data_IF_067357915766
#
_entry.id   IF_067357915766
#
_cell.length_a   1.000
_cell.length_b   1.000
_cell.length_c   1.000
_cell.angle_alpha   90.00
_cell.angle_beta   90.00
_cell.angle_gamma   90.00
#
_symmetry.space_group_name_H-M   'P 1'
#
loop_
_entity.id
_entity.type
_entity.pdbx_description
1 polymer ?
#
# COMPACT_ATOMS: atom_id res chain seq x y z
N UNK A 1 -7.77 8.35 11.81
CA UNK A 1 -7.13 7.49 10.61
C UNK A 1 -8.23 8.00 9.72
N UNK A 2 -7.98 7.44 8.01
CA UNK A 2 -8.62 7.85 6.93
C UNK A 2 -10.30 7.52 7.33
N UNK A 3 -10.04 6.44 8.05
CA UNK A 3 -11.80 5.98 8.05
C UNK A 3 -12.69 7.10 8.52
N UNK A 4 -12.21 8.06 9.57
CA UNK A 4 -13.36 9.04 10.08
C UNK A 4 -13.73 9.39 9.19
N UNK A 5 -13.27 10.17 7.90
CA UNK A 5 -14.14 11.04 6.72
C UNK A 5 -15.34 9.99 5.63
N UNK A 6 -14.94 8.67 6.28
CA UNK A 6 -15.79 7.98 5.19
C UNK A 6 -17.24 7.88 6.28
N UNK A 7 -17.36 8.58 7.69
CA UNK A 7 -18.67 8.26 7.73
C UNK A 7 -19.61 9.34 8.16
N UNK A 8 -19.07 10.61 7.06
CA UNK A 8 -19.57 11.91 7.11
C UNK A 8 -19.80 12.04 5.67
N UNK A 9 -19.21 11.06 4.65
CA UNK A 9 -19.87 11.31 3.40
C UNK A 9 -21.00 10.48 2.92
N UNK A 10 -21.27 10.46 1.92
CA UNK A 10 -22.66 9.92 0.64
C UNK A 10 -21.17 9.45 -0.05
N UNK A 11 -20.48 8.61 -0.18
CA UNK A 11 -19.27 8.64 -1.09
C UNK A 11 -20.17 7.49 -1.55
N UNK A 12 -20.52 7.18 -2.68
CA UNK A 12 -20.45 5.48 -3.19
C UNK A 12 -19.95 4.66 -3.23
N UNK A 13 -18.33 4.97 -2.71
CA UNK A 13 -17.13 4.11 -2.68
C UNK A 13 -16.81 3.84 -1.08
N UNK A 14 -18.10 4.40 -0.88
CA UNK A 14 -17.68 4.35 0.88
C UNK A 14 -17.37 3.03 1.50
N UNK A 15 -17.81 2.17 1.46
CA UNK A 15 -17.47 0.62 2.17
C UNK A 15 -16.15 -0.08 1.50
N UNK A 16 -15.81 0.61 0.16
CA UNK A 16 -14.58 -0.09 -0.21
C UNK A 16 -13.07 1.14 -0.15
N UNK A 17 -13.65 2.28 0.92
CA UNK A 17 -12.71 3.44 0.94
C UNK A 17 -11.98 2.96 2.13
N UNK A 18 -12.41 1.53 2.68
CA UNK A 18 -11.97 1.21 4.41
C UNK A 18 -10.51 0.61 4.24
N UNK A 19 -9.60 0.90 4.52
CA UNK A 19 -8.23 0.01 4.98
C UNK A 19 -8.95 -1.56 5.69
N UNK A 20 -8.39 -2.84 4.80
CA UNK A 20 -8.69 -4.11 5.32
C UNK A 20 -7.50 -5.36 5.29
N UNK A 21 -7.77 -6.05 6.29
CA UNK A 21 -6.73 -7.04 5.88
C UNK A 21 -5.89 -6.97 7.08
N UNK A 22 -4.29 -8.15 7.09
CA UNK A 22 -3.45 -7.75 8.37
C UNK A 22 -2.45 -6.24 8.01
N UNK A 23 -2.58 -6.23 6.70
CA UNK A 23 -1.51 -5.09 6.48
C UNK A 23 -2.79 -3.91 6.16
N UNK A 24 -3.91 -3.49 6.52
CA UNK A 24 -4.58 -2.72 6.49
C UNK A 24 -4.62 -1.62 5.32
N UNK A 25 -4.87 -2.34 4.03
CA UNK A 25 -4.20 -1.54 2.68
C UNK A 25 -5.76 -1.53 2.14
N UNK A 26 -5.45 -0.33 1.21
CA UNK A 26 -7.39 0.28 0.82
C UNK A 26 -7.05 -0.57 -0.29
N UNK A 27 -8.26 -0.80 -1.39
CA UNK A 27 -8.61 -1.40 -2.24
C UNK A 27 -7.92 -0.55 -3.79
N UNK A 28 -8.30 0.82 -3.48
CA UNK A 28 -7.62 2.11 -4.62
C UNK A 28 -6.05 1.93 -4.31
N UNK A 29 -5.33 1.87 -3.33
CA UNK A 29 -3.98 1.44 -3.16
C UNK A 29 -3.41 0.02 -3.55
N UNK A 30 -4.26 -0.75 -3.42
CA UNK A 30 -3.77 -2.01 -3.91
C UNK A 30 -4.16 -2.08 -5.17
N UNK A 31 -4.88 -1.41 -6.04
CA UNK A 31 -5.07 -1.38 -7.57
C UNK A 31 -4.12 -0.41 -8.33
N UNK A 32 -3.82 0.69 -7.55
CA UNK A 32 -2.52 1.80 -7.89
C UNK A 32 -1.04 0.67 -8.15
N UNK A 33 -0.81 0.80 -7.08
CA UNK A 33 0.27 -0.78 -6.58
C UNK A 33 0.53 -1.57 -7.43
N UNK A 34 -0.69 -2.67 -8.01
CA UNK A 34 -0.98 -3.69 -9.03
C UNK A 34 -0.51 -2.97 -10.28
N UNK A 35 -1.07 -2.44 -10.92
CA UNK A 35 -0.65 -1.37 -12.02
C UNK A 35 0.37 -0.77 -12.36
N UNK A 36 1.00 -0.17 -10.93
CA UNK A 36 2.21 0.18 -11.42
C UNK A 36 3.53 -1.07 -11.70
N UNK A 37 3.08 -2.05 -10.71
CA UNK A 37 3.79 -3.90 -10.69
C UNK A 37 4.18 -3.83 -12.69
N UNK A 38 2.72 -3.57 -13.07
CA UNK A 38 2.53 -4.18 -14.31
C UNK A 38 3.40 -3.21 -15.32
N UNK A 39 3.38 -2.11 -15.17
CA UNK A 39 3.85 -0.68 -15.94
C UNK A 39 5.02 -0.81 -16.20
N UNK A 40 5.84 -1.70 -14.61
CA UNK A 40 7.17 -1.58 -14.42
C UNK A 40 7.77 -3.15 -14.66
N UNK A 41 6.67 -3.67 -15.56
CA UNK A 41 7.68 -5.15 -15.61
C UNK A 41 7.76 -6.00 -14.14
N UNK A 42 7.13 -5.67 -13.44
CA UNK A 42 7.54 -6.27 -12.11
C UNK A 42 6.83 -7.66 -12.00
N UNK A 43 7.15 -9.00 -12.38
CA UNK A 43 6.00 -10.04 -12.42
C UNK A 43 5.21 -10.46 -10.94
N UNK A 44 4.24 -10.36 -10.99
CA UNK A 44 3.13 -10.53 -9.79
C UNK A 44 2.23 -11.39 -10.45
N UNK A 45 1.91 -12.40 -9.62
CA UNK A 45 0.73 -13.38 -9.73
C UNK A 45 -0.49 -13.46 -8.97
N UNK A 46 -1.01 -12.22 -9.01
CA UNK A 46 -2.08 -12.60 -7.69
C UNK A 46 -3.32 -13.03 -7.53
N UNK A 47 -3.56 -13.72 -8.98
CA UNK A 47 -4.84 -14.70 -8.83
C UNK A 47 -6.52 -13.77 -9.20
N UNK A 48 -6.05 -12.31 -9.55
CA UNK A 48 -6.72 -11.59 -9.90
C UNK A 48 -6.88 -11.36 -11.83
N UNK A 49 -8.35 -11.65 -12.55
CA UNK A 49 -7.65 -11.73 -14.09
C UNK A 49 -8.28 -10.24 -14.23
N UNK A 50 -8.21 -9.56 -15.40
CA UNK A 50 -8.75 -8.86 -16.22
C UNK A 50 -8.44 -7.21 -15.95
N UNK A 51 -8.78 -6.17 -16.71
CA UNK A 51 -7.77 -4.55 -16.13
C UNK A 51 -8.93 -4.30 -15.29
N UNK A 52 -8.05 -3.52 -14.29
CA UNK A 52 -8.11 -3.01 -13.23
C UNK A 52 -8.18 -1.65 -13.44
N UNK A 53 -9.20 -0.79 -12.75
CA UNK A 53 -9.28 0.45 -13.04
C UNK A 53 -9.52 1.20 -11.22
N UNK A 54 -8.73 1.94 -10.91
CA UNK A 54 -8.69 2.60 -9.42
C UNK A 54 -9.75 3.65 -9.10
N UNK A 55 -10.55 3.67 -10.34
CA UNK A 55 -11.64 4.32 -9.32
C UNK A 55 -13.26 3.72 -9.80
N UNK A 56 -12.91 2.75 -10.46
CA UNK A 56 -14.03 1.50 -10.74
C UNK A 56 -15.25 0.90 -9.46
N UNK A 57 -16.03 1.44 -9.04
CA UNK A 57 -16.77 0.71 -8.00
C UNK A 57 -16.82 -0.56 -8.38
N UNK A 58 -16.86 -1.34 -8.91
CA UNK A 58 -16.96 -3.21 -8.82
C UNK A 58 -15.56 -3.79 -8.90
N UNK A 59 -14.21 -3.07 -9.48
CA UNK A 59 -13.13 -3.27 -9.57
C UNK A 59 -12.92 -2.77 -7.77
N UNK A 60 -12.87 -1.87 -7.64
CA UNK A 60 -12.96 -1.47 -5.80
C UNK A 60 -13.24 -2.53 -5.30
N UNK A 61 -14.84 -2.66 -5.19
CA UNK A 61 -15.20 -4.13 -4.41
C UNK A 61 -14.81 -5.80 -4.26
N UNK A 62 -14.50 -5.58 -5.75
CA UNK A 62 -13.87 -7.18 -5.92
C UNK A 62 -12.34 -6.72 -5.39
N UNK A 63 -11.31 -6.40 -5.34
CA UNK A 63 -10.11 -5.85 -4.60
C UNK A 63 -10.17 -5.86 -3.39
N UNK A 64 -11.23 -5.21 -2.85
CA UNK A 64 -11.57 -5.23 -1.15
C UNK A 64 -11.81 -6.21 -1.19
N UNK A 65 -12.70 -7.07 -1.48
CA UNK A 65 -12.98 -8.65 -0.73
C UNK A 65 -12.10 -9.26 -0.99
N UNK A 66 -10.87 -9.58 -1.88
CA UNK A 66 -10.34 -10.33 -2.09
C UNK A 66 -9.04 -9.54 -1.12
N UNK A 67 -8.60 -8.56 -0.51
CA UNK A 67 -8.20 -8.12 0.40
C UNK A 67 -8.60 -8.59 1.77
N UNK A 68 -9.75 -8.75 1.87
CA UNK A 68 -10.39 -8.70 3.15
C UNK A 68 -10.45 -10.23 3.48
N UNK A 69 -10.28 -11.36 2.93
CA UNK A 69 -10.22 -12.83 2.79
C UNK A 69 -8.79 -13.30 2.61
N UNK A 70 -8.28 -12.89 1.75
CA UNK A 70 -6.95 -13.64 1.23
C UNK A 70 -5.53 -13.01 2.06
N UNK A 71 -4.86 -13.64 3.07
CA UNK A 71 -4.11 -12.73 3.81
C UNK A 71 -2.91 -12.70 2.54
N UNK A 72 -2.75 -13.48 2.15
CA UNK A 72 -1.37 -13.78 0.65
C UNK A 72 -1.15 -12.63 0.00
N UNK A 73 -2.62 -12.40 -0.58
CA UNK A 73 -3.25 -11.66 -1.58
C UNK A 73 -3.02 -9.94 -0.85
N UNK A 74 -3.36 -9.68 0.35
CA UNK A 74 -3.06 -8.53 1.22
C UNK A 74 -2.02 -8.62 1.57
N UNK A 75 -1.29 -9.22 2.37
CA UNK A 75 0.13 -8.90 1.99
C UNK A 75 1.34 -8.79 0.72
N UNK A 76 0.69 -9.48 -0.24
CA UNK A 76 1.03 -9.24 -1.42
C UNK A 76 1.09 -7.83 -2.03
N UNK A 77 0.03 -7.21 -1.74
CA UNK A 77 -0.70 -6.25 -2.20
C UNK A 77 0.25 -5.01 -1.39
N UNK A 78 -0.10 -5.14 -0.10
CA UNK A 78 1.59 -4.16 0.59
C UNK A 78 2.83 -4.21 0.63
N UNK A 79 3.16 -5.45 -0.30
CA UNK A 79 4.86 -5.63 -0.21
C UNK A 79 4.60 -4.71 -1.74
N UNK A 80 3.52 -4.94 -3.21
CA UNK A 80 3.68 -4.24 -4.01
C UNK A 80 3.37 -2.47 -3.72
N UNK A 81 2.43 -2.06 -3.17
CA UNK A 81 2.62 -0.84 -2.21
C UNK A 81 3.83 -0.13 -1.75
N UNK A 82 4.86 -0.87 -1.43
CA UNK A 82 6.03 -0.39 -0.27
C UNK A 82 7.19 0.03 -1.43
N UNK A 83 6.67 -1.26 -2.59
CA UNK A 83 7.94 -1.01 -3.86
C UNK A 83 7.44 0.26 -5.08
N UNK A 84 6.24 0.51 -4.35
CA UNK A 84 5.37 1.44 -5.40
C UNK A 84 5.72 3.29 -4.76
N UNK A 85 5.52 3.18 -3.40
CA UNK A 85 6.15 4.02 -2.65
C UNK A 85 7.29 4.75 -2.69
N UNK A 86 8.16 3.41 -2.72
CA UNK A 86 10.08 3.72 -3.14
C UNK A 86 9.88 4.45 -4.22
N UNK A 87 9.23 3.57 -4.99
CA UNK A 87 9.60 3.99 -6.31
C UNK A 87 9.18 5.84 -6.61
N UNK A 88 8.28 6.08 -5.83
CA UNK A 88 8.12 7.39 -6.21
C UNK A 88 8.07 8.38 -5.43
N UNK A 89 8.94 8.37 -4.12
CA UNK A 89 9.69 8.95 -3.08
C UNK A 89 11.50 8.83 -3.80
N UNK A 90 11.89 7.91 -4.37
CA UNK A 90 13.19 7.93 -4.93
C UNK A 90 13.47 7.75 -6.07
N UNK A 91 12.55 7.45 -6.91
CA UNK A 91 12.98 7.16 -8.44
C UNK A 91 13.10 5.84 -8.63
N UNK A 92 13.65 5.00 -7.72
CA UNK A 92 13.75 3.63 -7.43
C UNK A 92 13.45 2.72 -6.83
N UNK A 93 13.50 1.52 -7.24
CA UNK A 93 11.92 0.09 -6.13
C UNK A 93 12.82 -0.52 -5.48
N UNK A 94 14.55 -0.52 -5.03
CA UNK A 94 14.86 -0.93 -4.24
C UNK A 94 14.72 -0.20 -2.96
N UNK A 95 14.18 -1.28 -1.74
CA UNK A 95 13.97 -0.34 -0.58
C UNK A 95 15.23 -0.43 -0.19
N UNK A 96 15.93 -1.65 0.29
CA UNK A 96 17.07 -1.52 1.08
C UNK A 96 18.35 -0.92 0.55
N UNK A 97 18.25 -0.31 -0.65
CA UNK A 97 19.15 0.50 -0.72
C UNK A 97 19.08 1.71 -0.80
N UNK A 98 17.67 2.62 -0.25
CA UNK A 98 17.36 3.75 0.64
C UNK A 98 18.43 4.18 1.53
N UNK A 99 18.49 5.16 1.74
CA UNK A 99 19.42 5.54 3.05
C UNK A 99 17.88 5.84 3.97
N UNK A 100 18.67 5.89 5.36
CA UNK A 100 17.55 6.12 6.45
C UNK A 100 16.21 6.74 6.08
N UNK A 101 17.05 8.13 5.80
CA UNK A 101 15.94 9.20 5.35
C UNK A 101 15.05 9.01 4.73
N UNK A 102 15.20 8.11 3.10
CA UNK A 102 14.65 8.28 2.47
C UNK A 102 13.21 6.56 2.98
N UNK A 103 13.71 6.17 3.71
CA UNK A 103 12.91 4.87 4.64
C UNK A 103 12.07 5.64 5.33
N UNK A 104 12.19 6.24 6.08
CA UNK A 104 11.44 7.25 6.45
C UNK A 104 10.45 7.68 5.84
N UNK A 105 10.65 8.64 4.38
CA UNK A 105 10.02 8.74 3.52
C UNK A 105 9.23 7.87 3.10
N UNK A 106 9.45 6.72 2.63
CA UNK A 106 8.89 5.89 2.06
C UNK A 106 7.42 5.47 3.18
N UNK A 107 7.83 4.94 4.29
CA UNK A 107 6.79 4.46 5.54
C UNK A 107 5.86 5.69 5.49
N UNK A 108 6.11 6.96 5.56
CA UNK A 108 5.22 8.01 5.49
C UNK A 108 4.18 8.08 4.31
N UNK A 109 4.48 7.89 3.00
CA UNK A 109 4.19 7.78 1.80
C UNK A 109 3.18 6.58 1.80
N UNK A 110 3.59 5.65 2.61
CA UNK A 110 2.65 4.70 2.84
C UNK A 110 1.58 4.34 3.51
N UNK A 111 1.63 5.28 5.01
CA UNK A 111 0.84 6.01 5.20
C UNK A 111 0.03 7.40 4.93
N UNK A 112 0.26 7.68 3.81
CA UNK A 112 -0.70 8.65 2.75
C UNK A 112 0.25 10.21 2.89
N UNK A 113 1.18 10.06 3.82
CA UNK A 113 1.52 11.46 3.45
C UNK A 113 2.90 11.80 2.77
N UNK A 114 3.15 12.10 1.91
CA UNK A 114 4.04 12.47 0.84
C UNK A 114 4.77 13.33 1.01
N UNK A 115 4.39 14.64 1.70
CA UNK A 115 5.77 15.91 2.12
C UNK A 115 6.30 15.70 3.07
N UNK A 116 6.80 14.81 3.95
CA UNK A 116 7.11 15.31 4.92
C UNK A 116 7.61 14.01 5.68
N UNK A 117 8.17 13.66 6.42
CA UNK A 117 8.62 12.17 7.57
C UNK A 117 7.65 12.65 8.74
N UNK A 118 6.77 11.60 8.48
CA UNK A 118 5.56 11.56 9.87
C UNK A 118 6.01 10.38 10.95
N UNK A 119 5.30 11.01 12.06
CA UNK A 119 5.50 10.29 13.23
C UNK A 119 5.19 8.54 12.63
N UNK A 120 4.15 8.33 11.98
CA UNK A 120 3.98 6.84 11.90
C UNK A 120 5.13 6.26 10.70
N UNK A 121 6.07 7.17 9.81
CA UNK A 121 7.17 6.71 9.06
C UNK A 121 8.27 6.86 9.90
N UNK A 122 8.58 7.61 11.23
CA UNK A 122 9.55 7.71 12.15
C UNK A 122 9.64 6.03 12.61
N UNK A 123 7.67 5.83 13.36
CA UNK A 123 7.81 4.98 14.23
C UNK A 123 7.80 3.32 13.16
N UNK A 124 7.65 3.49 12.12
CA UNK A 124 7.70 2.51 10.95
C UNK A 124 8.90 1.72 10.92
N UNK A 125 10.22 2.98 10.67
CA UNK A 125 11.48 2.84 10.67
C UNK A 125 12.22 2.37 11.59
N UNK A 126 11.85 2.28 12.96
CA UNK A 126 12.10 2.01 14.22
C UNK A 126 11.87 0.39 14.35
N UNK A 127 10.97 0.31 14.09
CA UNK A 127 10.13 -1.29 14.27
C UNK A 127 11.14 -2.09 12.82
N UNK A 128 11.00 -1.69 11.43
CA UNK A 128 12.08 -2.10 10.91
C UNK A 128 13.64 -2.38 11.22
N UNK A 129 13.86 -1.67 11.41
CA UNK A 129 15.56 -1.92 12.42
C UNK A 129 15.00 -3.29 13.59
N UNK A 130 14.22 -3.06 14.64
CA UNK A 130 14.38 -3.81 15.08
C UNK A 130 14.06 -5.16 14.56
N UNK A 131 13.02 -5.89 13.59
CA UNK A 131 12.84 -6.59 12.68
C UNK A 131 14.10 -7.10 11.83
N UNK A 132 14.67 -6.34 11.42
CA UNK A 132 16.30 -6.60 11.00
C UNK A 132 17.00 -6.90 12.03
N UNK A 133 17.38 -6.26 12.87
CA UNK A 133 17.98 -6.80 14.00
C UNK A 133 17.89 -8.06 14.50
N UNK A 134 16.45 -8.52 14.87
CA UNK A 134 15.68 -9.86 15.28
C UNK A 134 16.66 -10.90 13.82
N UNK A 135 16.68 -10.92 13.11
CA UNK A 135 16.37 -11.62 11.72
C UNK A 135 17.70 -11.66 11.22
N UNK A 136 18.39 -10.51 11.03
CA UNK A 136 20.02 -10.70 10.59
C UNK A 136 20.97 -11.12 11.78
#
# INVERSE_FOLDING_TARGET
>A
HVFVLDRHTHNPFRKFDSSTGPAQIFSQVAIEAILFAESEGIPVYLGISGELFPFNPDDLQRVWRRLRRDNVFNLSCAALNLIHATFQMTGRTGFDACTEEEKMMVFSRYNGNAQRISDYGMQAYQYYLEFIRQTG
#
